data_IF_627523301556
#
_entry.id   IF_627523301556
#
_cell.length_a   1.000
_cell.length_b   1.000
_cell.length_c   1.000
_cell.angle_alpha   90.00
_cell.angle_beta   90.00
_cell.angle_gamma   90.00
#
_symmetry.space_group_name_H-M   'P 1'
#
loop_
_entity.id
_entity.type
_entity.pdbx_description
1 polymer ?
#
# COMPACT_ATOMS: atom_id res chain seq x y z
N UNK A 1 11.57 0.14 12.60
CA UNK A 1 10.33 0.54 12.00
C UNK A 1 11.26 0.12 10.14
N UNK A 2 10.62 0.13 9.35
CA UNK A 2 11.43 0.13 7.89
C UNK A 2 10.30 0.71 7.15
N UNK A 3 10.78 1.04 5.84
CA UNK A 3 9.99 1.15 4.67
C UNK A 3 9.59 -0.25 3.84
N UNK A 4 8.67 -0.44 3.58
CA UNK A 4 7.94 -2.03 3.70
C UNK A 4 8.04 -1.56 2.34
N UNK A 5 7.32 -0.76 1.30
CA UNK A 5 6.93 -0.41 -0.11
C UNK A 5 6.22 0.85 0.10
N UNK A 6 6.41 1.45 -1.75
CA UNK A 6 5.99 2.51 -1.85
C UNK A 6 4.31 2.16 -2.55
N UNK A 7 3.33 2.31 -2.52
CA UNK A 7 2.05 1.86 -3.50
C UNK A 7 1.61 3.06 -4.43
N UNK A 8 1.49 2.76 -6.07
CA UNK A 8 1.02 3.63 -6.79
C UNK A 8 -0.33 3.81 -7.35
N UNK A 9 -1.11 4.31 -7.66
CA UNK A 9 -2.36 3.82 -8.28
C UNK A 9 -2.14 3.54 -9.60
N UNK A 10 -2.66 3.12 -10.52
CA UNK A 10 -2.78 3.02 -11.85
C UNK A 10 -3.84 2.61 -12.44
N UNK A 11 -3.91 2.33 -13.81
CA UNK A 11 -5.71 2.22 -14.53
C UNK A 11 -5.53 0.66 -14.83
N UNK A 12 -4.22 0.13 -15.25
CA UNK A 12 -4.03 -1.18 -15.31
C UNK A 12 -2.58 -1.70 -14.98
N UNK A 13 -2.33 -3.15 -14.50
CA UNK A 13 -1.72 -2.94 -13.36
C UNK A 13 -0.32 -3.99 -14.29
N UNK A 14 -0.91 -4.90 -15.72
CA UNK A 14 -0.50 -5.33 -16.62
C UNK A 14 0.38 -4.64 -17.54
N UNK A 15 -0.16 -3.45 -17.85
CA UNK A 15 0.54 -2.02 -18.80
C UNK A 15 1.34 -1.35 -17.67
N UNK A 16 0.87 -1.42 -16.44
CA UNK A 16 1.99 -0.39 -15.78
C UNK A 16 3.01 -1.36 -15.27
N UNK A 17 3.09 -2.59 -14.95
CA UNK A 17 4.19 -3.69 -14.52
C UNK A 17 5.31 -3.61 -15.71
N UNK A 18 4.95 -3.70 -17.02
CA UNK A 18 5.75 -3.82 -18.37
C UNK A 18 6.84 -2.12 -17.99
N UNK A 19 5.66 -1.37 -18.15
CA UNK A 19 6.54 0.37 -18.33
C UNK A 19 7.26 -0.12 -17.02
N UNK A 20 7.26 -0.33 -15.76
CA UNK A 20 7.93 -0.21 -14.62
C UNK A 20 9.33 -1.07 -14.30
N UNK A 21 9.24 -2.65 -15.38
CA UNK A 21 10.05 -3.75 -15.27
C UNK A 21 11.12 -3.43 -16.51
N UNK A 22 10.64 -2.50 -17.19
CA UNK A 22 11.69 -2.32 -18.10
C UNK A 22 12.67 -0.86 -17.76
N UNK A 23 11.67 -0.26 -17.08
CA UNK A 23 12.57 1.40 -16.58
C UNK A 23 13.45 0.85 -15.53
N UNK A 24 13.14 0.33 -14.56
CA UNK A 24 13.93 0.33 -13.52
C UNK A 24 14.48 -1.19 -13.36
N UNK A 25 14.52 -2.26 -14.47
CA UNK A 25 15.29 -3.22 -14.55
C UNK A 25 14.71 -4.39 -13.77
N UNK A 26 13.42 -4.84 -13.42
CA UNK A 26 13.15 -5.64 -12.23
C UNK A 26 12.75 -7.00 -13.01
N UNK A 27 13.04 -7.67 -12.84
CA UNK A 27 13.34 -8.88 -13.96
C UNK A 27 11.49 -9.95 -13.53
N UNK A 28 11.63 -9.82 -11.81
CA UNK A 28 10.24 -10.48 -11.47
C UNK A 28 9.13 -9.70 -11.08
N UNK A 29 7.96 -9.61 -11.37
CA UNK A 29 6.82 -9.33 -10.87
C UNK A 29 5.88 -10.75 -10.51
N UNK A 30 5.42 -9.99 -9.27
CA UNK A 30 4.10 -11.04 -8.94
C UNK A 30 2.57 -10.03 -8.76
N UNK A 31 1.78 -10.81 -9.34
CA UNK A 31 0.45 -10.76 -9.13
C UNK A 31 -0.62 -11.43 -8.39
N UNK A 32 -1.13 -10.25 -7.33
CA UNK A 32 -2.30 -11.16 -6.17
C UNK A 32 -3.46 -9.69 -6.46
N UNK A 33 -4.09 -10.45 -6.05
CA UNK A 33 -6.12 -9.93 -5.51
C UNK A 33 -6.44 -9.87 -4.20
N UNK A 34 -6.62 -8.25 -3.83
CA UNK A 34 -7.02 -7.97 -2.29
C UNK A 34 -8.22 -7.79 -2.59
N UNK A 35 -9.01 -8.64 -2.53
CA UNK A 35 -10.76 -8.62 -2.43
C UNK A 35 -11.07 -7.52 -1.35
N UNK A 36 -10.57 -7.84 -0.21
CA UNK A 36 -10.88 -6.84 1.11
C UNK A 36 -10.80 -5.47 0.60
N UNK A 37 -9.87 -5.02 -0.17
CA UNK A 37 -9.52 -3.57 -0.67
C UNK A 37 -10.13 -3.41 -2.09
N UNK A 38 -10.25 -4.47 -2.46
CA UNK A 38 -10.82 -4.31 -3.74
C UNK A 38 -9.84 -3.86 -4.73
N UNK A 39 -8.22 -4.12 -5.08
CA UNK A 39 -7.51 -4.07 -5.57
C UNK A 39 -6.72 -5.06 -6.25
N UNK A 40 -6.70 -5.12 -7.77
CA UNK A 40 -5.19 -6.16 -8.44
C UNK A 40 -4.23 -4.95 -8.12
N UNK A 41 -3.07 -5.78 -7.44
CA UNK A 41 -1.76 -5.49 -7.55
C UNK A 41 -0.91 -6.04 -8.36
N UNK A 42 0.37 -5.40 -8.71
CA UNK A 42 1.58 -5.89 -9.29
C UNK A 42 2.29 -5.48 -8.48
N UNK A 43 2.99 -6.51 -7.75
CA UNK A 43 4.38 -5.99 -6.86
C UNK A 43 5.65 -6.61 -7.50
N UNK A 44 7.01 -5.48 -7.11
CA UNK A 44 7.98 -5.19 -8.43
C UNK A 44 8.69 -5.01 -6.59
N UNK A 45 9.57 -5.86 -6.73
CA UNK A 45 10.84 -6.59 -5.38
C UNK A 45 11.74 -6.03 -5.92
N UNK A 46 12.60 -5.12 -4.99
CA UNK A 46 13.87 -4.24 -4.93
C UNK A 46 14.67 -5.05 -4.14
N UNK A 47 16.11 -4.27 -3.54
CA UNK A 47 16.55 -5.09 -3.09
C UNK A 47 16.15 -4.64 -1.90
N UNK A 48 15.69 -3.17 -2.00
CA UNK A 48 15.37 -2.65 -0.57
C UNK A 48 14.40 -2.87 -0.03
N UNK A 49 13.44 -3.17 -0.53
CA UNK A 49 11.71 -2.96 -0.15
C UNK A 49 10.94 -3.13 -1.88
N UNK A 50 9.85 -2.77 -1.64
CA UNK A 50 8.78 -3.11 -2.78
C UNK A 50 8.17 -1.85 -3.47
N UNK A 51 7.54 -1.86 -4.71
CA UNK A 51 7.02 -1.31 -5.21
C UNK A 51 5.39 -2.06 -5.46
N UNK A 52 4.42 -1.66 -4.97
CA UNK A 52 3.07 -1.99 -5.31
C UNK A 52 2.07 -0.81 -6.45
N UNK A 53 1.88 -2.07 -7.57
CA UNK A 53 0.72 -1.11 -8.84
C UNK A 53 -0.59 -1.94 -8.36
N UNK A 54 -1.11 -0.27 -8.28
CA UNK A 54 -2.53 -1.10 -7.91
C UNK A 54 -3.54 -0.50 -8.62
N UNK A 55 -4.22 -1.39 -8.73
CA UNK A 55 -5.54 -1.24 -9.97
C UNK A 55 -7.29 -2.04 -9.40
N UNK A 56 -8.16 -0.54 -9.71
CA UNK A 56 -9.43 -0.64 -8.51
C UNK A 56 -10.41 -1.99 -9.22
N UNK A 57 -10.70 -2.95 -8.17
CA UNK A 57 -11.48 -4.06 -8.77
C UNK A 57 -13.14 -3.40 -9.07
N UNK A 58 -13.16 -2.59 -8.39
CA UNK A 58 -14.76 -2.27 -9.02
C UNK A 58 -14.59 -0.78 -8.64
N UNK A 59 -15.58 0.49 -8.89
CA UNK A 59 -15.60 1.29 -8.92
C UNK A 59 -16.73 1.95 -7.07
N UNK A 60 -15.98 0.92 -6.66
CA UNK A 60 -16.52 1.14 -5.00
C UNK A 60 -14.86 1.28 -4.56
N UNK A 61 -14.34 0.89 -5.04
CA UNK A 61 -12.40 0.81 -4.37
C UNK A 61 -12.27 1.99 -4.33
N UNK A 62 -11.70 2.31 -3.25
CA UNK A 62 -10.70 3.30 -2.98
C UNK A 62 -10.27 4.08 -3.77
N UNK A 63 -9.09 2.61 -4.45
CA UNK A 63 -7.69 3.29 -5.35
C UNK A 63 -9.04 4.22 -6.67
N UNK A 64 -10.04 3.83 -7.46
CA UNK A 64 -10.84 4.21 -8.38
C UNK A 64 -11.11 5.44 -7.86
N UNK A 65 -11.48 6.23 -6.75
CA UNK A 65 -11.90 7.27 -6.07
C UNK A 65 -10.63 8.15 -6.01
N UNK A 66 -9.23 7.60 -5.67
CA UNK A 66 -8.07 8.76 -6.17
C UNK A 66 -8.07 8.26 -7.74
N UNK A 67 -8.20 7.71 -8.38
CA UNK A 67 -7.74 7.68 -9.77
C UNK A 67 -9.21 8.58 -10.24
N UNK A 68 -10.15 8.78 -9.82
CA UNK A 68 -11.09 9.68 -10.76
C UNK A 68 -10.56 10.86 -9.97
N UNK A 69 -9.88 11.36 -8.83
CA UNK A 69 -9.82 12.58 -8.47
C UNK A 69 -8.44 13.19 -8.74
N UNK A 70 -7.68 12.30 -8.86
CA UNK A 70 -5.91 12.90 -8.89
C UNK A 70 -5.46 12.29 -10.38
N UNK A 71 -5.54 11.22 -10.87
CA UNK A 71 -4.89 10.08 -11.94
C UNK A 71 -4.31 9.12 -11.93
N UNK A 72 -3.32 8.78 -12.15
CA UNK A 72 -2.37 8.06 -11.35
C UNK A 72 -1.18 8.10 -10.97
N UNK A 73 -0.80 7.44 -9.94
CA UNK A 73 0.14 8.49 -9.05
C UNK A 73 0.88 7.72 -7.78
N UNK A 74 1.33 8.13 -6.74
CA UNK A 74 1.85 7.85 -5.60
C UNK A 74 0.33 8.12 -4.81
N UNK A 75 0.10 6.98 -4.18
CA UNK A 75 -1.03 7.19 -3.25
C UNK A 75 -0.64 6.80 -2.05
N UNK A 76 0.22 6.02 -1.50
CA UNK A 76 0.61 5.96 0.04
C UNK A 76 2.06 5.44 0.11
N UNK A 77 2.92 5.43 0.92
CA UNK A 77 3.98 4.93 1.71
C UNK A 77 3.82 3.70 2.81
N UNK A 78 4.37 2.41 2.86
CA UNK A 78 4.05 1.49 4.05
C UNK A 78 4.99 1.81 4.46
N UNK A 79 5.01 0.98 5.70
CA UNK A 79 5.91 1.12 7.00
C UNK A 79 6.13 -0.04 7.68
N UNK A 80 6.75 -1.16 7.97
CA UNK A 80 6.99 -2.50 8.41
C UNK A 80 6.86 -2.31 10.06
N UNK A 81 6.12 -3.20 10.92
CA UNK A 81 6.85 -3.10 12.34
C UNK A 81 6.42 -4.48 12.62
N UNK A 82 7.02 -5.10 13.28
CA UNK A 82 7.04 -6.44 14.02
C UNK A 82 6.21 -6.74 14.88
N UNK A 83 6.01 -5.67 15.78
CA UNK A 83 4.22 -5.54 16.63
C UNK A 83 3.41 -4.43 16.23
N UNK A 84 2.19 -4.47 15.22
CA UNK A 84 1.35 -3.82 14.51
C UNK A 84 0.23 -3.49 15.73
N UNK A 85 -0.07 -4.29 16.70
CA UNK A 85 -0.91 -3.92 17.58
C UNK A 85 -0.36 -2.79 18.83
N UNK A 86 1.00 -3.13 19.63
CA UNK A 86 1.81 -2.20 19.62
C UNK A 86 2.27 -1.00 19.26
N UNK A 87 2.60 -1.34 17.94
CA UNK A 87 2.82 0.52 17.57
C UNK A 87 1.59 1.32 17.46
N UNK A 88 0.66 0.65 17.28
CA UNK A 88 -0.93 1.42 17.48
C UNK A 88 -1.32 2.12 18.22
N UNK A 89 -1.11 1.27 19.42
CA UNK A 89 -1.65 1.63 20.61
C UNK A 89 -0.60 2.92 20.96
N UNK A 90 0.78 3.03 20.85
CA UNK A 90 1.94 3.69 21.18
C UNK A 90 1.42 4.77 20.13
N UNK A 91 1.27 5.04 18.95
CA UNK A 91 0.76 6.29 18.10
C UNK A 91 -0.24 6.84 18.85
N UNK A 92 -1.18 5.82 19.16
CA UNK A 92 -2.77 6.61 19.62
C UNK A 92 -2.57 7.19 20.93
N UNK A 93 -1.05 7.10 21.79
CA UNK A 93 -0.86 8.28 22.90
C UNK A 93 0.19 8.65 22.21
N UNK A 94 0.26 8.97 21.26
CA UNK A 94 1.27 10.47 21.02
C UNK A 94 -0.19 11.29 19.94
N UNK A 95 -1.29 10.81 19.70
CA UNK A 95 -2.33 11.98 19.48
C UNK A 95 -2.52 11.26 17.75
N UNK A 96 -1.48 9.91 17.34
CA UNK A 96 -1.62 9.71 15.83
C UNK A 96 -3.19 9.19 16.05
N UNK A 97 -4.09 9.92 14.83
CA UNK A 97 -5.25 9.06 14.19
C UNK A 97 -5.14 8.09 13.22
N UNK A 98 -6.14 6.98 13.01
CA UNK A 98 -5.93 6.22 12.43
C UNK A 98 -7.39 5.88 11.86
N UNK A 99 -7.41 5.67 10.21
CA UNK A 99 -7.84 5.13 9.14
C UNK A 99 -8.71 3.48 9.55
N UNK A 100 -9.66 3.57 10.22
CA UNK A 100 -10.08 1.82 10.53
C UNK A 100 -9.31 1.46 11.50
N UNK A 101 -9.65 -0.09 11.35
CA UNK A 101 -8.95 -1.05 12.22
C UNK A 101 -7.87 -2.14 11.60
N UNK A 102 -7.27 -2.35 11.97
CA UNK A 102 -6.18 -3.59 11.79
C UNK A 102 -6.76 -4.17 10.97
N UNK A 103 -6.20 -5.16 9.70
CA UNK A 103 -7.05 -5.95 8.95
C UNK A 103 -6.24 -6.65 8.25
N UNK A 104 -6.62 -7.69 7.37
CA UNK A 104 -6.03 -8.32 6.38
C UNK A 104 -5.05 -7.74 5.12
N UNK A 105 -4.23 -7.63 4.72
CA UNK A 105 -3.61 -6.83 3.47
C UNK A 105 -2.65 -8.04 2.57
N UNK A 106 -2.09 -7.60 1.85
CA UNK A 106 -1.11 -8.42 0.49
C UNK A 106 -0.40 -9.24 1.18
N UNK A 107 -0.15 -10.29 1.05
CA UNK A 107 0.44 -11.12 1.38
C UNK A 107 0.85 -11.55 2.42
N UNK A 108 -0.72 -12.10 3.32
CA UNK A 108 -0.65 -12.52 4.60
C UNK A 108 -0.19 -11.24 5.62
N UNK A 109 -0.02 -10.09 4.87
CA UNK A 109 0.34 -9.16 6.12
C UNK A 109 -1.16 -8.74 7.09
N UNK A 110 -0.92 -7.72 8.33
CA UNK A 110 -2.11 -7.13 8.63
C UNK A 110 -1.48 -5.80 8.32
N UNK A 111 -3.14 -5.08 8.08
CA UNK A 111 -1.77 -3.69 7.90
C UNK A 111 -3.53 -2.41 8.33
N UNK A 112 -3.53 -1.07 8.85
CA UNK A 112 -3.89 -0.14 9.27
C UNK A 112 -3.58 0.81 8.41
N UNK A 113 -4.20 1.68 7.97
CA UNK A 113 -3.67 3.38 7.93
C UNK A 113 -4.04 4.02 8.72
N UNK A 114 -2.70 5.18 8.73
CA UNK A 114 -2.59 6.55 9.26
C UNK A 114 -3.04 7.63 8.50
N UNK A 115 -4.59 8.55 9.40
CA UNK A 115 -4.74 9.05 8.69
C UNK A 115 -3.60 10.54 8.27
N UNK A 116 -3.91 10.98 7.29
CA UNK A 116 -2.83 12.28 6.33
C UNK A 116 -2.92 13.09 7.71
N UNK A 117 -3.46 13.67 7.95
CA UNK A 117 -4.05 15.21 9.53
C UNK A 117 -2.74 14.61 10.12
N UNK A 118 -2.34 13.35 10.32
CA UNK A 118 -1.52 12.97 11.48
C UNK A 118 -0.06 12.95 11.24
N UNK A 119 0.44 12.73 9.74
CA UNK A 119 1.51 12.88 8.95
C UNK A 119 1.49 14.05 7.95
N UNK A 120 1.42 14.91 8.46
CA UNK A 120 1.69 16.19 7.22
C UNK A 120 0.77 16.30 5.78
N UNK A 121 0.13 15.38 5.81
CA UNK A 121 -0.91 15.37 4.79
C UNK A 121 -0.50 13.93 3.69
N UNK A 122 0.45 13.04 4.21
CA UNK A 122 0.64 11.98 4.03
C UNK A 122 -0.01 10.78 4.00
N UNK A 123 -0.71 10.26 3.12
CA UNK A 123 -1.56 8.65 3.50
C UNK A 123 -0.26 7.73 4.03
N UNK A 124 -0.18 7.00 5.02
CA UNK A 124 0.91 6.15 5.29
C UNK A 124 -0.01 5.18 5.39
N UNK A 125 0.18 3.62 5.46
CA UNK A 125 0.20 2.06 5.56
C UNK A 125 1.02 1.78 6.86
N UNK A 126 0.72 0.99 7.89
CA UNK A 126 1.68 0.72 8.60
C UNK A 126 1.28 -1.38 8.28
N UNK A 127 2.32 -2.26 8.68
CA UNK A 127 2.19 -3.53 8.30
C UNK A 127 2.90 -4.42 9.04
N UNK A 128 2.53 -5.66 8.85
CA UNK A 128 3.20 -6.52 9.33
C UNK A 128 3.27 -7.91 8.91
N UNK A 129 4.25 -8.48 8.35
CA UNK A 129 4.21 -9.46 8.05
C UNK A 129 3.61 -10.43 8.67
N UNK A 130 3.70 -11.96 8.37
CA UNK A 130 3.63 -12.80 8.66
C UNK A 130 4.71 -13.42 9.31
N UNK A 131 5.23 -14.04 10.29
CA UNK A 131 6.01 -14.70 10.73
C UNK A 131 6.69 -16.42 10.74
#
# INVERSE_FOLDING_TARGET
>A
MKIDHIAIAVNNVEDAAKIYQEALGVDTVEFETVESEGVKLAILHLENGRIELMQPMNDESPIKKFLDKKGQGLHHMALQTNNIEGEVERMEGCGIQFLGKIRPGSEGTKVIFIHPKSLSGVLAELCSHPK
#
